data_IF_217030887136
#
_entry.id   IF_217030887136
#
_cell.length_a   1.000
_cell.length_b   1.000
_cell.length_c   1.000
_cell.angle_alpha   90.00
_cell.angle_beta   90.00
_cell.angle_gamma   90.00
#
_symmetry.space_group_name_H-M   'P 1'
#
loop_
_entity.id
_entity.type
_entity.pdbx_description
1 polymer ?
#
# COMPACT_ATOMS: atom_id res chain seq x y z
N UNK A 1 25.25 -2.07 0.25
CA UNK A 1 24.66 -3.29 0.10
C UNK A 1 23.58 -2.57 0.65
N UNK A 2 22.75 -1.74 -0.44
CA UNK A 2 21.57 -1.03 0.28
C UNK A 2 20.30 -1.30 -0.33
N UNK A 3 20.15 -1.58 -1.30
CA UNK A 3 19.07 -1.88 -2.48
C UNK A 3 18.49 -2.97 -2.19
N UNK A 4 18.28 -3.95 -1.29
CA UNK A 4 17.13 -4.88 -0.83
C UNK A 4 16.26 -4.51 0.02
N UNK A 5 16.65 -3.70 0.92
CA UNK A 5 15.59 -3.42 1.78
C UNK A 5 14.19 -2.39 1.06
N UNK A 6 14.31 -1.46 0.81
CA UNK A 6 13.57 -0.76 -0.04
C UNK A 6 12.22 -1.28 -0.69
N UNK A 7 12.68 -2.34 -1.65
CA UNK A 7 11.74 -3.10 -2.72
C UNK A 7 10.83 -3.81 -1.50
N UNK A 8 11.54 -4.61 -0.85
CA UNK A 8 10.75 -5.35 0.71
C UNK A 8 9.88 -4.75 1.36
N UNK A 9 9.79 -3.20 1.85
CA UNK A 9 9.25 -2.79 2.86
C UNK A 9 8.10 -1.90 2.05
N UNK A 10 8.52 -1.88 0.32
CA UNK A 10 7.10 -1.14 -0.45
C UNK A 10 5.89 -2.46 -0.30
N UNK A 11 6.51 -3.88 -0.88
CA UNK A 11 5.80 -4.91 -1.02
C UNK A 11 4.88 -5.39 0.35
N UNK A 12 5.11 -5.04 1.67
CA UNK A 12 4.61 -5.25 2.26
C UNK A 12 3.55 -4.31 2.70
N UNK A 13 3.61 -2.70 2.49
CA UNK A 13 3.22 -1.80 2.74
C UNK A 13 1.67 -2.02 1.35
N UNK A 14 1.96 -2.93 0.57
CA UNK A 14 1.63 -3.17 -0.77
C UNK A 14 0.21 -4.16 -0.38
N UNK A 15 0.65 -5.00 0.30
CA UNK A 15 -0.19 -6.46 0.87
C UNK A 15 -0.76 -5.59 1.79
N UNK A 16 -0.62 -4.84 2.62
CA UNK A 16 -1.29 -4.21 3.83
C UNK A 16 -2.11 -3.60 3.07
N UNK A 17 -2.12 -2.44 1.91
CA UNK A 17 -2.81 -1.68 1.34
C UNK A 17 -4.16 -2.83 1.66
N UNK A 18 -3.84 -3.65 0.17
CA UNK A 18 -4.97 -4.22 -0.44
C UNK A 18 -6.03 -5.17 0.52
N UNK A 19 -5.06 -5.41 1.48
CA UNK A 19 -5.64 -6.48 2.44
C UNK A 19 -6.77 -5.17 3.41
N UNK A 20 -6.21 -4.06 3.77
CA UNK A 20 -7.45 -2.70 3.91
C UNK A 20 -8.29 -2.61 3.63
N UNK A 21 -8.01 -2.30 2.19
CA UNK A 21 -9.02 -1.78 1.12
C UNK A 21 -10.68 -3.22 0.86
N UNK A 22 -9.63 -4.16 0.92
CA UNK A 22 -10.72 -5.63 1.18
C UNK A 22 -11.34 -5.66 2.46
N UNK A 23 -11.31 -5.43 3.31
CA UNK A 23 -12.01 -4.77 4.94
C UNK A 23 -12.74 -3.54 4.55
N UNK A 24 -12.69 -2.71 4.01
CA UNK A 24 -13.65 -1.63 3.63
C UNK A 24 -12.86 0.20 4.09
N UNK A 25 -11.83 -0.18 4.35
CA UNK A 25 -11.36 0.84 4.48
C UNK A 25 -10.89 1.81 3.51
N UNK A 26 -11.00 2.89 3.60
CA UNK A 26 -11.08 3.92 2.51
C UNK A 26 -9.69 4.25 2.05
N UNK A 27 -9.13 4.81 0.84
CA UNK A 27 -7.79 4.68 -0.02
C UNK A 27 -7.04 5.45 0.89
N UNK A 28 -7.47 7.05 1.38
CA UNK A 28 -6.89 7.89 2.59
C UNK A 28 -6.24 7.07 3.87
N UNK A 29 -6.87 6.19 4.87
CA UNK A 29 -7.17 5.99 5.69
C UNK A 29 -5.76 4.74 5.12
N UNK A 30 -5.92 3.82 4.26
CA UNK A 30 -4.88 2.91 3.60
C UNK A 30 -3.31 3.43 3.46
N UNK A 31 -3.62 4.83 3.16
CA UNK A 31 -2.87 5.52 2.44
C UNK A 31 -1.97 5.93 4.17
N UNK A 32 -2.74 6.23 4.83
CA UNK A 32 -1.92 7.19 6.12
C UNK A 32 -1.19 5.96 7.46
N UNK A 33 -2.17 4.31 6.56
CA UNK A 33 -1.59 3.68 7.23
C UNK A 33 -0.24 2.56 6.93
N UNK A 34 0.30 2.83 5.62
CA UNK A 34 1.09 2.19 5.40
C UNK A 34 2.28 2.80 4.37
N UNK A 35 1.68 4.22 4.74
CA UNK A 35 2.89 5.68 4.52
C UNK A 35 2.71 5.01 2.72
N UNK A 36 2.22 4.55 1.89
CA UNK A 36 1.56 4.44 0.72
C UNK A 36 1.10 5.93 0.17
N UNK A 37 1.39 6.11 -0.98
CA UNK A 37 0.74 7.21 -1.93
C UNK A 37 -0.97 6.57 -2.28
N UNK A 38 -1.70 8.15 -2.35
CA UNK A 38 -2.72 7.85 -2.51
C UNK A 38 -3.26 7.40 -3.70
N UNK A 39 -1.98 7.58 -4.68
CA UNK A 39 -2.57 7.53 -6.15
C UNK A 39 -2.23 5.62 -6.51
N UNK A 40 -1.17 5.50 -5.60
CA UNK A 40 -0.68 4.17 -5.57
C UNK A 40 -1.65 3.15 -5.13
N UNK A 41 -2.39 3.27 -4.24
CA UNK A 41 -3.66 2.45 -3.62
C UNK A 41 -4.74 3.01 -4.68
N UNK A 42 -4.96 3.81 -4.97
CA UNK A 42 -6.00 4.19 -5.59
C UNK A 42 -5.93 3.16 -7.29
N UNK A 43 -4.70 3.34 -7.76
CA UNK A 43 -4.58 2.63 -8.66
C UNK A 43 -4.28 0.57 -8.60
N UNK A 44 -4.12 0.56 -7.46
CA UNK A 44 -4.87 -1.04 -7.13
C UNK A 44 -6.49 -1.36 -6.98
N UNK A 45 -6.68 -0.21 -6.83
CA UNK A 45 -8.99 -0.51 -6.87
C UNK A 45 -9.29 -0.74 -8.10
N UNK A 46 -8.48 -0.44 -9.56
CA UNK A 46 -8.69 -0.73 -11.07
C UNK A 46 -8.22 -1.74 -11.22
N UNK A 47 -8.30 -3.13 -11.12
CA UNK A 47 -8.25 -4.09 -11.71
C UNK A 47 -9.80 -5.53 -11.53
#
# INVERSE_FOLDING_TARGET
>A
MELCMEKGMNQKALEIAKNMLVMGLSAEQVAKATQLPLDIIMNQNNS
#
